data_IF_699305653994
#
_entry.id   IF_699305653994
#
_cell.length_a   1.000
_cell.length_b   1.000
_cell.length_c   1.000
_cell.angle_alpha   90.00
_cell.angle_beta   90.00
_cell.angle_gamma   90.00
#
_symmetry.space_group_name_H-M   'P 1'
#
loop_
_entity.id
_entity.type
_entity.pdbx_description
1 polymer ?
#
# COMPACT_ATOMS: atom_id res chain seq x y z
N UNK A 1 -12.84 15.07 23.64
CA UNK A 1 -11.79 15.29 22.39
C UNK A 1 -11.80 13.61 21.89
N UNK A 2 -12.58 13.79 20.99
CA UNK A 2 -12.37 12.11 20.74
C UNK A 2 -11.29 12.28 20.03
N UNK A 3 -10.41 11.19 20.21
CA UNK A 3 -8.96 10.55 20.22
C UNK A 3 -9.16 9.83 17.96
N UNK A 4 -8.96 10.24 17.53
CA UNK A 4 -9.03 9.65 16.17
C UNK A 4 -8.49 8.39 16.14
N UNK A 5 -8.82 7.18 15.12
CA UNK A 5 -8.16 5.96 15.55
C UNK A 5 -7.22 6.05 15.07
N UNK A 6 -6.34 5.16 16.05
CA UNK A 6 -5.17 4.75 14.97
C UNK A 6 -5.27 3.41 13.77
N UNK A 7 -4.09 4.54 12.71
CA UNK A 7 -4.31 3.84 11.02
C UNK A 7 -2.59 3.65 11.40
N UNK A 8 -2.01 2.04 10.71
CA UNK A 8 -1.22 2.12 10.10
C UNK A 8 -1.04 1.25 9.14
N UNK A 9 0.25 1.45 8.20
CA UNK A 9 0.47 0.84 6.88
C UNK A 9 1.66 -0.46 7.01
N UNK A 10 1.46 -1.19 6.53
CA UNK A 10 2.63 -1.55 5.63
C UNK A 10 2.66 -2.12 3.91
N UNK A 11 3.67 -1.10 3.29
CA UNK A 11 3.65 -0.82 2.09
C UNK A 11 4.52 -1.40 1.71
N UNK A 12 4.67 -3.23 1.07
CA UNK A 12 5.80 -3.72 0.65
C UNK A 12 5.72 -3.54 -1.45
N UNK A 13 6.77 -3.00 -1.63
CA UNK A 13 6.54 -3.41 -3.12
C UNK A 13 6.94 -4.77 -3.90
N UNK A 14 5.96 -5.25 -4.61
CA UNK A 14 6.36 -6.73 -5.00
C UNK A 14 7.68 -6.86 -5.81
N UNK A 15 8.35 -6.45 -5.61
CA UNK A 15 9.44 -7.08 -6.27
C UNK A 15 10.86 -7.95 -5.73
N UNK A 16 9.82 -9.23 -5.21
CA UNK A 16 10.86 -10.34 -4.77
C UNK A 16 10.17 -11.08 -3.24
N UNK A 17 10.53 -11.96 -2.96
CA UNK A 17 10.27 -12.08 -1.69
C UNK A 17 10.30 -11.06 -0.32
N UNK A 18 9.31 -11.46 0.71
CA UNK A 18 9.27 -10.38 2.10
C UNK A 18 10.77 -11.01 2.78
N UNK A 19 11.14 -9.64 2.94
CA UNK A 19 12.65 -10.05 3.30
C UNK A 19 12.75 -9.50 5.15
N UNK A 20 13.13 -10.82 5.93
CA UNK A 20 13.48 -9.90 7.66
C UNK A 20 13.12 -8.44 7.86
N UNK A 21 13.31 -8.17 7.12
CA UNK A 21 13.17 -6.26 7.47
C UNK A 21 11.70 -5.78 7.30
N UNK A 22 11.44 -6.29 6.13
CA UNK A 22 9.87 -5.75 5.89
C UNK A 22 9.45 -7.41 6.95
N UNK A 23 9.41 -7.94 7.24
CA UNK A 23 8.46 -8.75 8.74
C UNK A 23 8.69 -7.97 9.19
N UNK A 24 9.61 -7.63 10.07
CA UNK A 24 9.70 -6.98 11.45
C UNK A 24 8.97 -5.60 11.16
N UNK A 25 9.16 -4.98 10.13
CA UNK A 25 8.24 -3.73 10.06
C UNK A 25 6.70 -3.40 9.93
N UNK A 26 6.08 -5.21 9.07
CA UNK A 26 5.33 -5.11 9.42
C UNK A 26 4.39 -5.44 10.45
N UNK A 27 4.79 -6.22 11.16
CA UNK A 27 4.51 -6.99 12.58
C UNK A 27 4.40 -5.33 13.46
N UNK A 28 5.59 -4.59 13.41
CA UNK A 28 5.77 -3.51 14.48
C UNK A 28 4.27 -2.09 14.23
N UNK A 29 4.13 -2.19 12.78
CA UNK A 29 2.76 -1.84 12.57
C UNK A 29 1.64 -2.22 13.16
N UNK A 30 1.16 -4.01 12.23
CA UNK A 30 0.20 -4.45 13.20
C UNK A 30 0.30 -4.03 14.74
N UNK A 31 1.08 -4.54 15.57
CA UNK A 31 1.49 -4.90 16.70
C UNK A 31 1.18 -3.30 17.31
N UNK A 32 1.53 -2.16 16.75
CA UNK A 32 1.12 -0.84 17.63
C UNK A 32 -0.65 -0.54 17.22
N UNK A 33 -1.26 -1.04 16.07
CA UNK A 33 -2.61 -0.65 15.36
C UNK A 33 -3.40 -1.49 16.45
N UNK A 34 -2.68 -3.08 16.41
CA UNK A 34 -3.49 -4.02 17.40
C UNK A 34 -3.98 -3.30 19.11
N UNK A 35 -2.63 -3.00 19.61
CA UNK A 35 -2.21 -2.04 21.05
C UNK A 35 -3.50 -1.21 21.28
N UNK A 36 -3.44 -0.59 19.90
CA UNK A 36 -4.35 0.57 20.21
C UNK A 36 -5.52 0.75 19.74
N UNK A 37 -6.33 -0.46 19.35
CA UNK A 37 -7.61 -0.73 18.83
C UNK A 37 -7.97 -0.30 17.10
N UNK A 38 -6.53 -0.07 16.93
CA UNK A 38 -6.76 1.24 15.20
C UNK A 38 -6.72 0.19 14.46
N UNK A 39 -6.47 0.21 12.95
CA UNK A 39 -6.41 -0.18 11.90
C UNK A 39 -5.18 -0.57 11.24
N UNK A 40 -4.82 -1.71 10.76
CA UNK A 40 -3.51 -2.10 9.80
C UNK A 40 -3.77 -2.27 8.67
N UNK A 41 -3.20 -1.51 7.71
CA UNK A 41 -3.29 -1.71 5.85
C UNK A 41 -2.27 -2.02 5.38
N UNK A 42 -2.55 -2.98 4.48
CA UNK A 42 -1.74 -3.97 3.47
C UNK A 42 -1.54 -2.83 2.14
N UNK A 43 -1.03 -2.58 1.53
CA UNK A 43 -0.95 -1.61 0.24
C UNK A 43 -0.04 -2.09 -0.56
N UNK A 44 -0.53 -2.65 -1.79
CA UNK A 44 0.87 -2.99 -2.50
C UNK A 44 1.82 -1.82 -3.62
N UNK A 45 3.17 -1.35 -3.43
CA UNK A 45 3.58 -0.28 -3.74
C UNK A 45 4.39 -1.24 -5.19
N UNK A 46 3.20 -1.04 -6.48
CA UNK A 46 3.42 -1.96 -7.80
C UNK A 46 3.69 -0.58 -8.66
N UNK A 47 4.07 0.56 -8.21
CA UNK A 47 4.57 2.05 -9.08
C UNK A 47 5.46 1.64 -10.39
N UNK A 48 6.96 0.41 -9.70
CA UNK A 48 7.40 0.34 -11.06
C UNK A 48 7.14 -1.27 -11.35
N UNK A 49 6.39 -1.50 -12.47
CA UNK A 49 5.82 -2.43 -13.29
C UNK A 49 6.93 -3.41 -14.32
N UNK A 50 8.26 -2.86 -14.13
CA UNK A 50 9.23 -4.19 -14.88
C UNK A 50 9.67 -4.68 -13.58
N UNK A 51 10.15 -3.86 -11.90
CA UNK A 51 10.12 -4.90 -10.80
C UNK A 51 9.44 -5.63 -10.53
N UNK A 52 7.88 -5.03 -10.31
CA UNK A 52 6.48 -5.82 -10.02
C UNK A 52 6.21 -7.14 -10.51
N UNK A 53 5.62 -8.01 -9.64
CA UNK A 53 5.64 -9.16 -10.06
C UNK A 53 3.84 -9.78 -9.58
N UNK A 54 2.88 -10.24 -10.01
CA UNK A 54 2.12 -10.88 -9.65
C UNK A 54 2.54 -12.17 -8.53
N UNK A 55 3.32 -12.45 -9.07
CA UNK A 55 4.36 -13.94 -8.10
C UNK A 55 4.57 -13.49 -6.74
N UNK A 56 5.18 -12.10 -6.73
CA UNK A 56 6.38 -11.72 -5.73
C UNK A 56 4.61 -11.35 -4.53
N UNK A 57 3.66 -10.27 -5.00
CA UNK A 57 2.81 -10.13 -4.57
C UNK A 57 2.11 -11.02 -3.86
N UNK A 58 2.09 -12.13 -4.62
CA UNK A 58 1.16 -13.67 -4.12
C UNK A 58 2.14 -14.42 -3.09
N UNK A 59 3.63 -13.91 -3.35
CA UNK A 59 4.59 -14.70 -1.95
C UNK A 59 4.24 -13.70 -0.74
N UNK A 60 4.21 -12.42 -0.92
CA UNK A 60 3.76 -11.50 0.44
C UNK A 60 2.48 -11.45 1.14
N UNK A 61 1.51 -12.01 0.33
CA UNK A 61 0.28 -12.47 0.67
C UNK A 61 0.29 -13.71 1.71
N UNK A 62 0.82 -13.94 1.25
CA UNK A 62 0.88 -15.63 1.95
C UNK A 62 1.77 -15.83 2.99
N UNK A 63 3.29 -15.06 2.83
CA UNK A 63 4.53 -14.54 4.40
C UNK A 63 3.48 -13.89 5.19
N UNK A 64 2.92 -12.70 4.97
CA UNK A 64 2.04 -12.10 6.06
C UNK A 64 0.79 -12.67 6.74
N UNK A 65 0.03 -13.89 6.13
CA UNK A 65 -0.75 -14.52 6.18
C UNK A 65 -0.30 -16.08 7.36
N UNK A 66 1.11 -15.96 7.20
CA UNK A 66 1.90 -17.53 7.62
C UNK A 66 2.16 -16.72 9.08
N UNK A 67 2.72 -15.38 9.17
CA UNK A 67 3.00 -14.74 10.32
C UNK A 67 2.01 -14.37 10.84
N UNK A 68 0.69 -14.73 10.46
CA UNK A 68 -0.62 -14.46 11.56
C UNK A 68 -1.01 -12.50 11.28
N UNK A 69 -0.23 -12.31 10.18
CA UNK A 69 -0.26 -10.34 10.62
C UNK A 69 -1.31 -10.02 9.12
N UNK A 70 -2.85 -10.36 10.33
CA UNK A 70 -4.08 -9.59 9.17
C UNK A 70 -4.31 -8.09 9.31
N UNK A 71 -4.43 -7.78 7.79
CA UNK A 71 -4.49 -6.35 7.87
C UNK A 71 -6.38 -5.89 7.86
N UNK A 72 -6.82 -4.87 7.95
CA UNK A 72 -8.37 -4.89 8.10
C UNK A 72 -8.42 -3.92 6.61
N UNK A 73 -7.33 -3.68 6.38
CA UNK A 73 -7.76 -3.36 4.52
C UNK A 73 -6.72 -3.43 3.81
N UNK A 74 -7.00 -3.61 2.69
CA UNK A 74 -5.49 -4.29 1.66
C UNK A 74 -6.41 -4.58 0.68
N UNK A 75 -5.66 -5.53 -0.18
CA UNK A 75 -5.77 -6.71 -1.14
C UNK A 75 -6.62 -8.09 -0.52
N UNK A 76 -7.08 -8.61 -1.06
CA UNK A 76 -8.32 -9.62 -1.01
C UNK A 76 -7.01 -10.93 0.05
N UNK A 77 -7.87 -11.43 1.47
CA UNK A 77 -6.95 -12.59 2.31
C UNK A 77 -6.77 -13.51 1.20
N UNK A 78 -7.06 -14.27 0.60
CA UNK A 78 -6.79 -14.97 -0.47
C UNK A 78 -5.32 -14.51 -1.33
N UNK A 79 -4.74 -15.78 -1.91
CA UNK A 79 -3.37 -15.73 -2.49
C UNK A 79 -3.39 -15.99 -3.86
N UNK A 80 -4.62 -16.53 -4.18
CA UNK A 80 -4.99 -16.71 -5.80
C UNK A 80 -4.93 -15.65 -6.92
N UNK A 81 -5.68 -14.76 -6.36
CA UNK A 81 -5.71 -13.33 -7.51
C UNK A 81 -6.30 -12.89 -6.61
N UNK A 82 -4.64 -12.09 -6.22
CA UNK A 82 -4.27 -10.82 -5.62
C UNK A 82 -4.96 -9.84 -5.70
N UNK A 83 -5.57 -9.30 -7.00
CA UNK A 83 -6.52 -8.26 -7.76
C UNK A 83 -8.29 -7.86 -7.26
N UNK A 84 -8.48 -9.24 -6.90
CA UNK A 84 -10.09 -9.41 -7.05
C UNK A 84 -10.33 -9.00 -5.46
N UNK A 85 -11.71 -8.70 -5.26
CA UNK A 85 -11.82 -8.63 -4.16
C UNK A 85 -11.53 -7.69 -2.72
N UNK A 86 -10.83 -6.93 -3.25
CA UNK A 86 -10.13 -6.07 -2.08
C UNK A 86 -10.73 -5.56 -1.08
N UNK A 87 -9.97 -5.50 0.09
CA UNK A 87 -10.76 -5.12 1.47
C UNK A 87 -10.65 -3.48 1.59
N UNK A 88 -11.81 -3.04 2.45
CA UNK A 88 -12.02 -1.82 3.02
C UNK A 88 -12.62 -0.70 1.78
N UNK A 89 -12.75 0.34 2.93
CA UNK A 89 -13.96 1.36 2.02
C UNK A 89 -12.77 2.57 0.92
N UNK A 90 -11.32 2.18 1.30
CA UNK A 90 -9.80 2.99 0.79
C UNK A 90 -9.03 2.56 -0.16
N UNK A 91 -9.61 1.23 -0.95
CA UNK A 91 -9.48 0.74 -1.99
C UNK A 91 -9.17 1.85 -3.51
N UNK A 92 -9.07 1.03 -4.42
CA UNK A 92 -8.09 -0.03 -4.28
C UNK A 92 -6.99 0.65 -3.69
N UNK A 93 -6.18 -1.27 -3.19
CA UNK A 93 -4.74 -0.95 -2.34
C UNK A 93 -3.68 -1.19 -3.26
N UNK A 94 -3.44 -1.58 -4.52
CA UNK A 94 -2.43 -1.43 -5.11
C UNK A 94 -2.58 -0.13 -5.99
N UNK A 95 -1.42 0.45 -6.10
CA UNK A 95 -1.36 1.44 -6.76
C UNK A 95 -1.35 1.97 -7.67
N UNK A 96 -0.92 0.68 -8.59
CA UNK A 96 -1.09 0.70 -10.17
C UNK A 96 -2.74 1.18 -10.70
N UNK A 97 -3.41 0.74 -9.42
CA UNK A 97 -4.83 0.71 -9.71
C UNK A 97 -5.52 1.95 -9.51
N UNK A 98 -4.37 3.39 -8.90
CA UNK A 98 -4.97 4.51 -8.57
C UNK A 98 -4.44 6.02 -9.03
N UNK A 99 -3.95 5.76 -10.28
CA UNK A 99 -3.81 6.66 -11.67
C UNK A 99 -4.60 7.66 -11.45
N UNK A 100 -5.69 7.83 -11.48
CA UNK A 100 -6.78 8.76 -11.40
C UNK A 100 -6.85 9.39 -10.45
N UNK A 101 -6.74 8.85 -9.02
CA UNK A 101 -6.27 9.56 -7.99
C UNK A 101 -5.21 10.56 -7.44
N UNK A 102 -4.24 10.23 -8.51
CA UNK A 102 -2.83 10.86 -8.97
C UNK A 102 -2.25 11.78 -10.29
N UNK A 103 -2.95 11.52 -10.81
CA UNK A 103 -3.12 12.71 -12.13
C UNK A 103 -3.79 13.56 -11.38
N UNK A 104 -5.41 13.55 -10.58
CA UNK A 104 -6.35 14.70 -9.78
C UNK A 104 -5.15 15.44 -9.25
N UNK A 105 -4.79 14.68 -8.01
CA UNK A 105 -3.47 15.80 -7.41
C UNK A 105 -2.22 16.56 -8.03
N UNK A 106 -1.52 15.72 -9.05
CA UNK A 106 -0.78 16.35 -9.73
C UNK A 106 -1.39 17.44 -10.37
N UNK A 107 -2.46 17.51 -11.26
CA UNK A 107 -3.14 18.33 -11.66
C UNK A 107 -3.53 19.72 -10.72
N UNK A 108 -3.73 20.25 -9.37
CA UNK A 108 -4.52 20.73 -7.95
C UNK A 108 -2.78 21.32 -7.99
N UNK A 109 -1.41 20.59 -7.70
CA UNK A 109 -0.47 21.18 -7.45
C UNK A 109 -0.07 21.59 -8.59
N UNK A 110 -0.16 22.06 -10.26
CA UNK A 110 0.24 22.47 -11.03
C UNK A 110 -0.39 23.53 -10.93
N UNK A 111 -1.73 23.59 -10.95
CA UNK A 111 -2.61 24.57 -11.01
C UNK A 111 -1.92 25.45 -9.91
N UNK A 112 -2.00 24.80 -8.59
CA UNK A 112 -1.71 25.59 -7.72
C UNK A 112 -0.45 26.94 -7.51
N UNK A 113 0.67 25.82 -9.02
CA UNK A 113 2.09 26.58 -8.83
C UNK A 113 2.93 25.96 -8.00
N UNK A 114 2.68 25.05 -7.05
CA UNK A 114 3.90 23.95 -6.55
C UNK A 114 4.24 22.89 -7.22
N UNK A 115 4.02 22.50 -8.44
CA UNK A 115 4.49 21.00 -9.01
C UNK A 115 4.87 22.21 -10.89
N UNK A 116 5.52 21.32 -11.64
CA UNK A 116 5.58 21.85 -13.13
C UNK A 116 6.23 20.64 -13.03
N UNK A 117 6.25 20.11 -15.20
CA UNK A 117 6.18 19.06 -15.64
C UNK A 117 7.92 19.54 -16.16
N UNK A 118 8.55 18.96 -16.27
CA UNK A 118 10.06 19.00 -16.73
C UNK A 118 10.54 17.67 -16.90
N UNK A 119 10.58 17.51 -18.67
CA UNK A 119 11.08 16.33 -19.28
C UNK A 119 10.68 15.05 -19.14
N UNK A 120 8.86 15.11 -19.36
CA UNK A 120 8.34 13.96 -19.32
C UNK A 120 7.72 13.84 -17.23
N UNK A 121 8.68 13.71 -16.73
CA UNK A 121 8.73 14.17 -15.08
C UNK A 121 8.51 15.49 -14.55
N UNK A 122 6.91 15.28 -13.73
CA UNK A 122 6.48 15.94 -12.59
C UNK A 122 7.47 16.62 -11.60
N UNK A 123 7.96 17.49 -11.35
CA UNK A 123 9.20 17.87 -10.28
C UNK A 123 8.39 19.32 -9.55
N UNK A 124 8.20 19.02 -8.35
CA UNK A 124 8.10 20.15 -7.34
C UNK A 124 8.82 21.20 -7.59
N UNK A 125 8.22 22.65 -7.08
CA UNK A 125 9.01 23.79 -7.11
C UNK A 125 9.84 24.11 -6.14
#
# INVERSE_FOLDING_TARGET
MTTKPIVTRFAPSPTGALHVGGARTALFAWAYARQHKGRFILRIEDTDQKRSSPESTKGILRDMQWLGLRWDEGPNHAADDPYANQLGANGPYFQSQRLDIYTKHINQLIEAGLAYEDDGAIRFR
#
